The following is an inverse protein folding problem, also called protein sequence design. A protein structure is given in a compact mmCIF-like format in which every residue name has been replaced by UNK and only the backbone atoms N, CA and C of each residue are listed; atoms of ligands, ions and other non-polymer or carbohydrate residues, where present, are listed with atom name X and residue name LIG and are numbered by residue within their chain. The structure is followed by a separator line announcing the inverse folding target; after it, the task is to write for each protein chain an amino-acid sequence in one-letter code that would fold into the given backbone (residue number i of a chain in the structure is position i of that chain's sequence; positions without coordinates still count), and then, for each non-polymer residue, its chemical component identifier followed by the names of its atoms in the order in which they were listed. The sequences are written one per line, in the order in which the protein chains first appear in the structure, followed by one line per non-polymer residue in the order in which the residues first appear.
data_IF_849486151603
#
_entry.id   IF_849486151603
#
_cell.length_a   1.000
_cell.length_b   1.000
_cell.length_c   1.000
_cell.angle_alpha   90.00
_cell.angle_beta   90.00
_cell.angle_gamma   90.00
#
_symmetry.space_group_name_H-M   'P 1'
#
loop_
_entity.id
_entity.type
_entity.pdbx_description
1 polymer ?
#
# COMPACT_ATOMS: atom_id res chain seq x y z
N UNK A 1 -14.25 -6.76 -27.13
CA UNK A 1 -13.59 -7.24 -26.09
C UNK A 1 -13.01 -6.31 -25.40
N UNK A 2 -12.26 -5.93 -24.27
CA UNK A 2 -11.15 -5.37 -23.81
C UNK A 2 -10.18 -5.83 -23.51
N UNK A 3 -9.36 -5.46 -24.39
CA UNK A 3 -8.08 -6.34 -23.83
C UNK A 3 -7.26 -6.25 -22.48
N UNK A 4 -6.55 -7.11 -21.94
CA UNK A 4 -5.95 -7.40 -20.75
C UNK A 4 -5.02 -5.91 -20.64
N UNK A 5 -5.21 -5.35 -19.61
CA UNK A 5 -4.60 -4.09 -18.78
C UNK A 5 -3.12 -4.59 -18.93
N UNK A 6 -2.28 -3.85 -19.23
CA UNK A 6 -0.17 -3.97 -19.38
C UNK A 6 -0.18 -2.79 -19.04
N UNK A 7 1.16 -2.39 -18.88
CA UNK A 7 2.35 -1.47 -18.44
C UNK A 7 1.72 -0.35 -20.06
N UNK A 8 1.61 -1.27 -20.88
CA UNK A 8 1.20 -0.13 -21.97
C UNK A 8 -0.01 0.74 -21.85
N UNK A 9 -0.80 0.57 -21.43
CA UNK A 9 -2.19 1.07 -20.83
C UNK A 9 -1.72 2.19 -19.54
N UNK A 10 -0.39 2.34 -19.51
CA UNK A 10 -0.66 3.78 -18.21
C UNK A 10 0.01 4.71 -19.03
N UNK A 11 -0.93 5.72 -18.84
CA UNK A 11 -1.37 6.72 -19.61
C UNK A 11 0.54 7.68 -19.11
N UNK A 12 0.69 8.75 -20.09
CA UNK A 12 1.48 9.49 -19.73
C UNK A 12 1.67 10.05 -18.17
N UNK A 13 2.52 9.77 -17.68
CA UNK A 13 3.01 10.39 -16.05
C UNK A 13 3.51 11.88 -15.98
N UNK A 14 4.47 12.40 -16.73
CA UNK A 14 5.14 13.99 -17.61
C UNK A 14 4.99 14.82 -16.25
N UNK A 15 5.26 14.94 -15.32
CA UNK A 15 4.94 16.06 -14.86
C UNK A 15 4.31 15.96 -13.15
N UNK A 16 3.64 14.83 -13.35
CA UNK A 16 3.53 13.90 -12.03
C UNK A 16 4.57 13.19 -10.59
N UNK A 17 4.06 13.64 -9.30
CA UNK A 17 5.00 13.47 -8.72
C UNK A 17 4.57 11.88 -8.07
N UNK A 18 5.26 10.36 -7.85
CA UNK A 18 4.49 9.60 -7.23
C UNK A 18 5.65 9.15 -6.08
N UNK A 19 5.39 8.79 -5.12
CA UNK A 19 5.89 8.26 -4.02
C UNK A 19 5.59 6.96 -3.58
N UNK A 20 6.62 5.60 -3.58
CA UNK A 20 6.00 4.93 -3.85
C UNK A 20 6.81 4.02 -2.40
N UNK A 21 6.29 3.40 -1.41
CA UNK A 21 6.78 2.90 -0.20
C UNK A 21 7.56 1.59 -0.46
N UNK A 22 8.63 1.11 0.05
CA UNK A 22 9.02 -0.14 -0.13
C UNK A 22 9.91 -0.44 -1.49
N UNK A 23 10.01 0.70 -2.33
CA UNK A 23 10.30 0.46 -3.82
C UNK A 23 11.90 0.51 -4.28
N UNK A 24 12.56 -0.23 -3.08
CA UNK A 24 13.89 -0.51 -3.36
C UNK A 24 14.12 -2.27 -4.65
N UNK A 25 13.22 -3.25 -4.09
CA UNK A 25 12.93 -4.61 -4.99
C UNK A 25 11.59 -4.71 -4.83
N UNK A 26 11.49 -5.95 -5.93
CA UNK A 26 10.04 -6.29 -5.92
C UNK A 26 8.80 -5.57 -6.65
N UNK A 27 8.43 -6.21 -6.03
CA UNK A 27 6.67 -5.32 -6.69
C UNK A 27 6.77 -3.55 -6.42
N UNK A 28 7.49 -2.94 -5.36
CA UNK A 28 7.77 -1.53 -5.22
C UNK A 28 8.75 -0.65 -6.89
N UNK A 29 9.22 -1.88 -6.35
CA UNK A 29 10.69 -1.67 -7.86
C UNK A 29 10.09 -1.79 -9.05
N UNK A 30 9.24 -2.51 -9.41
CA UNK A 30 8.61 -2.90 -10.94
C UNK A 30 7.79 -2.03 -11.03
N UNK A 31 6.88 -1.21 -9.82
CA UNK A 31 5.83 -0.08 -9.68
C UNK A 31 6.39 1.05 -10.03
N UNK A 32 7.94 1.59 -9.37
CA UNK A 32 8.43 2.78 -9.43
C UNK A 32 9.21 2.48 -11.27
N UNK A 33 10.07 1.91 -11.66
CA UNK A 33 10.47 1.42 -12.79
C UNK A 33 9.12 2.09 -13.80
N UNK A 34 8.09 1.05 -13.88
CA UNK A 34 6.94 1.78 -14.93
C UNK A 34 6.56 3.16 -15.26
N UNK A 35 6.28 3.70 -13.71
CA UNK A 35 6.41 5.04 -13.59
C UNK A 35 6.76 5.87 -14.14
N UNK A 36 8.49 5.68 -13.72
CA UNK A 36 9.06 6.29 -14.08
C UNK A 36 9.78 6.62 -15.76
N UNK A 37 9.23 4.95 -16.37
CA UNK A 37 9.36 5.17 -17.55
C UNK A 37 8.46 5.43 -18.35
N UNK A 38 7.71 6.14 -17.45
CA UNK A 38 6.42 6.44 -18.49
C UNK A 38 6.48 8.24 -17.82
N UNK A 39 7.67 9.21 -17.35
CA UNK A 39 7.79 10.20 -17.51
C UNK A 39 7.76 10.87 -16.16
N UNK A 40 6.86 9.96 -15.11
CA UNK A 40 6.82 10.37 -13.62
C UNK A 40 8.11 10.65 -13.01
N UNK A 41 8.28 11.69 -12.12
CA UNK A 41 9.31 11.97 -10.94
C UNK A 41 8.54 10.74 -9.54
N UNK A 42 9.60 9.61 -9.65
CA UNK A 42 9.68 8.43 -8.44
C UNK A 42 10.23 9.08 -7.32
N UNK A 43 9.59 9.00 -5.89
CA UNK A 43 10.45 9.03 -4.77
C UNK A 43 10.38 7.56 -4.96
N UNK A 44 11.58 6.77 -4.00
CA UNK A 44 11.62 5.54 -3.64
C UNK A 44 11.73 5.38 -1.95
N UNK A 45 10.65 5.70 -1.47
CA UNK A 45 10.50 5.80 -0.17
C UNK A 45 10.99 4.22 0.63
N UNK A 46 12.20 4.16 1.38
CA UNK A 46 12.47 2.73 1.53
C UNK A 46 13.32 2.98 2.84
N UNK A 47 13.31 2.22 3.50
CA UNK A 47 14.30 1.68 4.89
C UNK A 47 16.12 2.01 4.90
N UNK A 48 16.84 1.40 3.84
CA UNK A 48 17.73 1.30 3.52
C UNK A 48 17.89 2.00 2.31
N UNK A 49 18.27 3.48 2.68
CA UNK A 49 18.98 4.35 1.65
C UNK A 49 20.00 4.02 0.75
N UNK A 50 21.25 3.28 1.09
CA UNK A 50 21.96 2.88 -0.05
C UNK A 50 21.66 1.91 -0.99
N UNK A 51 20.61 0.70 -0.26
CA UNK A 51 19.79 -0.20 -1.07
C UNK A 51 18.82 0.54 -2.21
N UNK A 52 18.27 1.58 -1.65
CA UNK A 52 17.66 2.64 -2.09
C UNK A 52 18.02 3.23 -3.88
N UNK A 53 18.89 3.47 -3.26
CA UNK A 53 20.26 4.62 -4.30
C UNK A 53 20.68 3.50 -5.12
N UNK A 54 20.94 2.63 -5.12
CA UNK A 54 21.50 1.54 -6.37
C UNK A 54 20.05 1.03 -6.82
N UNK A 55 19.29 0.79 -6.49
CA UNK A 55 17.05 0.91 -6.86
C UNK A 55 17.70 1.56 -8.07
N UNK A 56 17.38 3.14 -7.15
CA UNK A 56 17.52 4.14 -8.43
C UNK A 56 18.16 4.60 -9.26
N UNK A 57 19.42 3.76 -9.09
CA UNK A 57 20.49 3.80 -10.12
C UNK A 57 19.87 2.99 -11.67
N UNK A 58 19.49 2.01 -11.10
CA UNK A 58 19.26 0.65 -12.66
C UNK A 58 17.73 1.36 -13.26
N UNK A 59 16.49 2.32 -12.41
CA UNK A 59 15.49 3.50 -13.17
C UNK A 59 15.89 4.12 -13.95
N UNK A 60 15.30 4.34 -15.33
CA UNK A 60 15.99 5.16 -16.21
C UNK A 60 14.38 6.34 -15.67
N UNK A 61 14.84 7.44 -15.64
CA UNK A 61 13.99 8.80 -15.62
C UNK A 61 14.49 9.46 -14.65
N UNK A 62 13.69 10.35 -13.80
CA UNK A 62 13.84 11.35 -12.39
C UNK A 62 13.12 10.49 -11.58
N UNK A 63 14.40 9.53 -11.21
CA UNK A 63 14.46 8.70 -9.41
C UNK A 63 14.89 9.45 -8.60
N UNK A 64 14.38 9.46 -7.01
CA UNK A 64 14.90 9.89 -5.91
C UNK A 64 14.63 8.90 -5.17
N UNK A 65 15.68 9.40 -3.69
CA UNK A 65 15.65 8.08 -2.55
C UNK A 65 14.85 8.86 -1.40
N UNK A 66 14.04 8.67 -0.59
CA UNK A 66 13.91 8.96 0.63
C UNK A 66 14.01 8.22 1.88
N UNK A 67 14.68 8.40 2.92
CA UNK A 67 14.78 7.97 4.08
C UNK A 67 13.37 7.40 4.87
N UNK A 68 12.93 5.66 4.87
CA UNK A 68 11.28 6.00 5.67
C UNK A 68 11.55 4.58 6.18
N UNK A 69 11.55 4.20 7.44
CA UNK A 69 11.28 3.39 8.36
C UNK A 69 9.58 3.25 8.95
N UNK A 70 9.01 2.23 8.12
CA UNK A 70 7.36 2.25 8.52
C UNK A 70 7.52 1.81 9.62
N UNK A 71 8.47 0.91 10.43
CA UNK A 71 8.29 0.89 11.74
C UNK A 71 8.86 1.76 13.05
N UNK A 72 9.00 2.90 12.55
CA UNK A 72 9.10 4.18 13.67
C UNK A 72 8.25 5.27 13.27
N UNK A 73 7.43 6.07 14.13
CA UNK A 73 6.94 7.07 14.01
C UNK A 73 7.62 8.76 13.70
N UNK A 74 9.13 8.82 14.49
CA UNK A 74 9.21 9.60 14.38
C UNK A 74 10.22 9.26 12.64
N UNK A 75 10.71 8.42 11.99
CA UNK A 75 10.88 8.10 11.05
C UNK A 75 9.97 8.37 9.89
N UNK A 76 8.79 8.43 10.02
CA UNK A 76 7.82 8.56 9.29
C UNK A 76 7.56 10.18 9.57
N UNK A 77 7.07 10.93 10.59
CA UNK A 77 7.20 12.15 10.55
C UNK A 77 8.11 12.74 9.57
N UNK A 78 9.57 12.42 10.43
CA UNK A 78 10.77 13.05 9.27
C UNK A 78 10.80 13.15 8.09
N UNK A 79 10.45 11.84 7.37
CA UNK A 79 10.43 11.81 5.92
C UNK A 79 8.85 12.36 5.27
N UNK A 80 7.89 12.75 6.23
CA UNK A 80 6.73 13.61 5.36
C UNK A 80 7.12 14.46 5.96
N UNK A 81 7.95 15.80 6.40
CA UNK A 81 8.57 17.04 6.69
C UNK A 81 9.49 17.06 5.11
N UNK A 82 10.23 16.09 5.23
CA UNK A 82 11.12 16.18 4.15
C UNK A 82 10.46 16.09 2.61
N UNK A 83 9.55 15.48 2.19
CA UNK A 83 8.75 15.10 1.24
C UNK A 83 7.67 16.45 1.29
N UNK A 84 7.67 17.11 2.15
CA UNK A 84 6.30 17.96 1.80
C UNK A 84 7.14 19.09 1.65
N UNK A 85 8.23 19.38 2.04
CA UNK A 85 9.37 20.50 1.44
C UNK A 85 9.77 20.56 0.37
N UNK A 86 9.88 19.17 0.12
CA UNK A 86 10.54 18.87 -1.26
C UNK A 86 9.27 18.74 -2.83
N UNK A 87 8.36 18.76 -2.52
CA UNK A 87 7.41 17.81 -3.21
C UNK A 87 5.74 18.77 -2.69
N UNK A 88 5.83 19.84 -3.22
CA UNK A 88 4.57 20.49 -2.72
C UNK A 88 3.29 19.97 -3.89
N UNK A 89 3.32 19.31 -4.34
CA UNK A 89 2.02 18.66 -4.98
C UNK A 89 2.56 17.03 -5.15
N UNK A 90 1.93 16.07 -4.75
CA UNK A 90 1.98 15.00 -4.92
C UNK A 90 0.57 14.10 -5.79
N UNK A 91 0.87 13.26 -6.60
CA UNK A 91 0.02 12.95 -7.66
C UNK A 91 -0.26 11.58 -7.03
N UNK A 92 0.35 10.74 -6.51
CA UNK A 92 0.40 9.31 -6.29
C UNK A 92 1.13 8.87 -4.78
N UNK A 93 0.48 8.78 -3.94
CA UNK A 93 1.12 7.92 -2.93
C UNK A 93 0.62 6.30 -2.55
N UNK A 94 1.57 5.54 -3.28
CA UNK A 94 1.71 4.35 -2.89
C UNK A 94 2.20 3.19 -2.08
N UNK A 95 1.59 3.22 -1.11
CA UNK A 95 1.44 2.30 0.22
C UNK A 95 1.40 0.87 -0.12
N UNK A 96 3.06 0.64 -0.63
CA UNK A 96 3.51 -0.91 -1.13
C UNK A 96 4.17 -1.54 -0.09
N UNK A 97 4.65 -1.17 0.62
CA UNK A 97 6.21 -1.22 1.79
C UNK A 97 4.86 -2.61 2.24
N UNK A 98 5.58 -3.83 2.73
CA UNK A 98 5.36 -4.51 4.02
C UNK A 98 6.39 -5.76 4.17
N UNK A 99 5.65 -6.36 5.38
CA UNK A 99 6.47 -7.76 6.48
C UNK A 99 5.30 -8.48 6.26
N UNK A 100 5.42 -10.23 6.17
CA UNK A 100 4.67 -11.28 5.93
C UNK A 100 5.35 -12.40 6.67
N UNK A 101 4.73 -12.83 7.67
CA UNK A 101 4.25 -14.24 8.40
C UNK A 101 5.70 -14.01 9.19
N UNK A 102 5.84 -12.85 10.09
CA UNK A 102 6.83 -12.39 10.80
C UNK A 102 7.26 -13.05 12.18
N UNK A 103 7.85 -13.67 12.72
CA UNK A 103 8.02 -13.87 14.56
C UNK A 103 7.43 -12.87 14.91
N UNK A 104 6.83 -13.26 16.12
CA UNK A 104 6.39 -11.90 17.14
C UNK A 104 7.13 -10.92 17.10
N UNK A 105 7.31 -9.72 17.17
CA UNK A 105 8.48 -8.84 17.33
C UNK A 105 7.40 -7.48 17.31
N UNK A 106 8.06 -6.62 17.47
CA UNK A 106 7.30 -5.03 17.76
C UNK A 106 8.37 -3.73 16.99
N UNK A 107 7.39 -3.28 16.62
CA UNK A 107 8.11 -1.53 15.82
C UNK A 107 8.82 -0.71 16.85
N UNK A 108 9.91 0.18 16.63
CA UNK A 108 10.08 1.07 17.81
C UNK A 108 8.72 1.71 18.56
N UNK A 109 7.77 1.83 17.86
CA UNK A 109 6.53 2.65 18.90
C UNK A 109 6.01 1.75 19.57
N UNK A 110 6.32 0.12 19.76
CA UNK A 110 5.78 -0.82 20.75
C UNK A 110 4.66 -1.74 19.94
N UNK A 111 4.21 -1.49 18.62
CA UNK A 111 3.65 -2.07 17.75
C UNK A 111 3.28 -3.64 17.08
N UNK A 112 2.82 -4.31 17.33
CA UNK A 112 3.30 -5.44 16.51
C UNK A 112 3.65 -5.72 14.78
N UNK A 113 4.94 -6.16 14.91
CA UNK A 113 5.73 -5.78 13.39
C UNK A 113 4.79 -5.47 12.38
N UNK A 114 3.94 -6.29 11.89
CA UNK A 114 3.10 -6.33 10.50
C UNK A 114 2.03 -5.87 10.62
N UNK A 115 1.09 -5.46 11.94
CA UNK A 115 0.04 -4.28 12.03
C UNK A 115 0.55 -2.86 12.15
N UNK A 116 1.67 -2.54 12.71
CA UNK A 116 2.93 -1.40 12.44
C UNK A 116 3.49 -1.04 11.03
N UNK A 117 3.89 -2.27 10.41
CA UNK A 117 4.36 -1.39 9.20
C UNK A 117 2.92 -1.79 8.39
N UNK A 118 2.21 -2.39 8.03
CA UNK A 118 1.75 -2.60 7.00
C UNK A 118 0.36 -1.96 7.34
N UNK A 119 0.07 -1.31 8.18
CA UNK A 119 -1.39 -0.25 8.30
C UNK A 119 -0.94 0.81 9.38
N UNK A 120 -0.37 0.77 10.76
CA UNK A 120 -0.45 2.14 11.54
C UNK A 120 0.93 2.91 10.47
N UNK A 121 2.12 2.69 10.33
CA UNK A 121 2.90 3.25 9.71
C UNK A 121 2.39 4.22 8.27
N UNK A 122 1.67 2.96 7.38
CA UNK A 122 1.35 3.70 6.44
C UNK A 122 -0.16 4.93 6.46
N UNK A 123 -0.54 4.37 7.13
CA UNK A 123 -2.06 5.16 8.37
C UNK A 123 -1.28 6.60 8.50
N UNK A 124 -0.39 6.59 9.16
CA UNK A 124 0.25 7.94 9.79
C UNK A 124 0.87 8.65 8.27
N UNK A 125 1.83 7.89 7.46
CA UNK A 125 2.37 8.42 6.43
C UNK A 125 1.37 9.40 5.44
N UNK A 126 0.04 8.93 5.30
CA UNK A 126 -1.25 9.53 4.70
C UNK A 126 -1.10 10.38 4.74
N UNK A 127 -1.82 10.41 6.49
CA UNK A 127 -1.97 11.46 6.98
C UNK A 127 -1.26 12.45 7.28
N UNK A 128 -0.04 12.64 7.36
CA UNK A 128 1.29 13.65 6.97
C UNK A 128 0.98 14.18 5.94
N UNK A 129 0.72 13.38 4.48
CA UNK A 129 0.90 13.82 3.20
C UNK A 129 -0.10 14.32 2.63
N UNK A 130 -1.60 14.30 3.39
CA UNK A 130 -2.88 14.31 2.52
C UNK A 130 -3.14 15.82 2.14
N UNK A 131 -2.16 16.81 2.89
CA UNK A 131 -2.61 17.99 2.73
C UNK A 131 -2.03 18.79 1.22
N UNK A 132 -0.87 17.72 0.70
CA UNK A 132 0.18 17.42 -0.67
C UNK A 132 -1.08 16.79 -1.58
N UNK A 133 -2.18 16.27 -1.49
CA UNK A 133 -2.85 15.15 -2.07
C UNK A 133 -3.54 15.98 -2.71
N UNK A 134 -4.90 16.86 -1.75
CA UNK A 134 -6.01 17.42 -2.18
C UNK A 134 -6.12 17.99 -3.16
N UNK A 135 -5.17 19.09 -3.29
CA UNK A 135 -5.00 20.26 -4.17
C UNK A 135 -4.66 19.47 -5.49
N UNK A 136 -4.20 18.24 -5.70
CA UNK A 136 -4.11 17.83 -6.77
C UNK A 136 -5.18 17.48 -7.57
N UNK A 137 -5.93 17.63 -8.94
CA UNK A 137 -6.61 16.80 -9.38
C UNK A 137 -6.73 15.68 -9.69
N UNK A 138 -6.93 14.61 -9.59
CA UNK A 138 -7.46 12.97 -10.15
C UNK A 138 -6.15 12.58 -9.06
N UNK A 139 -5.54 12.98 -7.97
CA UNK A 139 -4.42 12.67 -7.21
C UNK A 139 -4.83 11.06 -6.59
N UNK A 140 -4.28 10.17 -6.00
CA UNK A 140 -4.80 9.08 -5.51
C UNK A 140 -3.72 8.14 -4.70
N UNK A 141 -4.89 7.89 -3.37
CA UNK A 141 -3.55 6.90 -2.55
C UNK A 141 -4.04 5.26 -2.82
N UNK A 142 -3.12 4.77 -3.29
CA UNK A 142 -2.84 3.54 -3.59
C UNK A 142 -2.78 2.58 -2.79
N UNK A 143 -3.51 1.20 -2.00
CA UNK A 143 -2.69 0.94 -0.53
C UNK A 143 -2.81 -0.80 -1.40
N UNK A 144 -1.83 -1.24 -0.87
CA UNK A 144 -1.84 -2.54 -1.35
C UNK A 144 -2.07 -3.46 -0.10
N UNK A 145 -2.59 -4.05 -0.31
CA UNK A 145 -3.42 -5.06 0.56
C UNK A 145 -2.72 -6.59 -0.15
N UNK A 146 -3.69 -7.79 0.07
CA UNK A 146 -3.41 -9.10 -0.38
C UNK A 146 -4.11 -10.01 -0.09
N UNK A 147 -4.73 -11.21 -0.60
CA UNK A 147 -5.59 -12.23 -0.59
C UNK A 147 -5.17 -12.72 0.93
N UNK A 148 -4.18 -12.69 1.70
CA UNK A 148 -4.28 -12.59 3.08
C UNK A 148 -5.60 -11.64 4.08
N UNK A 149 -6.26 -11.28 3.32
CA UNK A 149 -7.04 -10.66 4.05
C UNK A 149 -8.29 -10.88 4.75
N UNK A 150 -8.74 -12.31 3.69
CA UNK A 150 -9.14 -13.66 3.97
C UNK A 150 -8.88 -14.42 4.59
N UNK A 151 -7.95 -14.77 4.97
CA UNK A 151 -7.04 -16.04 6.10
C UNK A 151 -6.80 -15.47 6.89
N UNK A 152 -7.68 -16.19 7.77
CA UNK A 152 -7.75 -15.87 9.69
C UNK A 152 -8.14 -14.57 9.72
N UNK A 153 -8.63 -13.65 9.39
CA UNK A 153 -8.35 -12.18 9.31
C UNK A 153 -9.83 -11.70 10.27
N UNK A 154 -9.31 -10.66 11.28
CA UNK A 154 -10.29 -10.14 12.01
C UNK A 154 -9.71 -9.37 12.58
N UNK A 155 -10.41 -7.63 13.13
CA UNK A 155 -9.76 -6.98 13.41
C UNK A 155 -9.65 -7.09 15.24
N UNK A 156 -9.21 -7.77 16.29
CA UNK A 156 -9.04 -7.78 16.90
C UNK A 156 -8.84 -6.88 18.08
N UNK A 157 -9.89 -6.05 18.21
CA UNK A 157 -9.47 -4.85 19.16
C UNK A 157 -9.05 -4.79 20.44
N UNK A 158 -9.41 -5.88 21.36
CA UNK A 158 -9.29 -5.94 22.58
C UNK A 158 -7.65 -6.92 22.95
N UNK A 159 -7.22 -7.12 21.20
CA UNK A 159 -5.64 -7.96 21.58
C UNK A 159 -4.91 -7.27 20.09
N UNK A 160 -5.21 -5.81 19.88
CA UNK A 160 -4.51 -5.52 18.31
C UNK A 160 -3.37 -6.18 17.90
N UNK A 161 -2.33 -5.93 19.31
CA UNK A 161 -0.81 -6.05 19.29
C UNK A 161 -0.89 -7.70 19.60
N UNK A 162 -1.44 -8.86 19.57
CA UNK A 162 -1.26 -10.12 19.50
C UNK A 162 -0.29 -10.50 20.53
N UNK A 163 -0.57 -9.45 21.72
CA UNK A 163 0.15 -10.00 23.34
C UNK A 163 0.15 -11.38 23.77
N UNK A 164 -1.38 -12.14 23.37
CA UNK A 164 -1.59 -13.46 24.37
C UNK A 164 -1.28 -14.68 23.43
N UNK A 165 -1.63 -14.48 21.97
CA UNK A 165 -1.49 -16.05 21.59
C UNK A 165 -0.84 -15.58 19.89
N UNK A 166 0.45 -15.08 19.40
CA UNK A 166 0.46 -14.62 18.14
C UNK A 166 0.26 -15.89 16.78
N UNK A 167 -0.50 -15.35 16.48
CA UNK A 167 -0.30 -15.95 14.86
C UNK A 167 0.07 -14.73 13.79
N UNK A 168 1.42 -15.96 12.88
CA UNK A 168 1.65 -15.20 12.36
C UNK A 168 0.95 -14.96 11.13
N UNK A 169 0.58 -15.92 10.61
CA UNK A 169 -0.95 -15.51 9.57
C UNK A 169 -2.12 -14.87 9.79
N UNK A 170 -2.54 -14.99 11.13
CA UNK A 170 -3.44 -13.80 11.60
C UNK A 170 -3.26 -12.75 11.76
N UNK A 171 -1.90 -12.09 12.36
CA UNK A 171 -1.31 -10.75 12.14
C UNK A 171 -1.48 -9.92 11.33
N UNK A 172 -1.08 -11.26 10.44
CA UNK A 172 -0.66 -10.70 8.47
C UNK A 172 -2.38 -10.62 7.74
N UNK A 173 -3.02 -11.01 8.07
CA UNK A 173 -4.28 -11.06 7.75
C UNK A 173 -5.09 -10.11 8.52
N UNK A 174 -4.75 -9.82 9.90
CA UNK A 174 -5.45 -8.15 10.35
C UNK A 174 -4.88 -7.25 9.84
N UNK A 175 -3.69 -7.09 9.34
CA UNK A 175 -3.04 -6.06 8.85
C UNK A 175 -3.62 -5.85 7.73
N UNK A 176 -3.77 -6.84 6.30
CA UNK A 176 -3.92 -7.06 5.24
C UNK A 176 -5.95 -6.34 4.97
N UNK A 177 -6.71 -7.07 6.27
CA UNK A 177 -7.78 -6.63 6.08
C UNK A 177 -7.98 -5.02 6.53
N UNK A 178 -7.15 -4.79 7.76
CA UNK A 178 -6.47 -3.10 7.86
C UNK A 178 -6.73 -2.02 7.11
N UNK A 179 -5.91 -2.80 5.82
CA UNK A 179 -5.38 -2.32 4.57
C UNK A 179 -6.70 -1.55 3.88
N UNK A 180 -7.86 -2.59 3.90
CA UNK A 180 -8.72 -2.42 3.12
C UNK A 180 -9.56 -1.31 3.74
N UNK A 181 -10.10 -1.69 4.80
CA UNK A 181 -10.81 -0.91 5.43
C UNK A 181 -10.78 0.39 6.06
N UNK A 182 -8.97 1.10 6.03
CA UNK A 182 -8.52 2.28 5.86
C UNK A 182 -9.09 2.45 4.42
N UNK A 183 -8.75 1.56 3.33
CA UNK A 183 -8.90 2.58 2.02
C UNK A 183 -10.59 3.18 1.62
N UNK A 184 -11.20 2.08 2.35
CA UNK A 184 -12.59 2.43 1.83
C UNK A 184 -13.15 3.59 3.08
N UNK A 185 -12.86 3.12 4.56
CA UNK A 185 -12.80 4.55 5.20
C UNK A 185 -12.41 5.96 4.47
N UNK A 186 -10.94 5.91 4.11
CA UNK A 186 -10.81 7.05 3.49
C UNK A 186 -11.27 7.30 2.01
N UNK A 187 -11.54 7.07 1.20
CA UNK A 187 -12.39 7.23 0.22
C UNK A 187 -13.93 7.65 0.91
N UNK A 188 -14.07 7.19 1.77
CA UNK A 188 -15.78 8.10 1.85
C UNK A 188 -15.47 9.17 3.13
N UNK A 189 -13.79 9.49 3.52
CA UNK A 189 -13.94 10.68 3.81
C UNK A 189 -13.49 11.78 3.03
N UNK A 190 -13.10 11.20 1.55
CA UNK A 190 -12.86 11.99 0.76
C UNK A 190 -13.61 12.46 0.10
N UNK A 191 -14.76 11.24 -0.73
CA UNK A 191 -15.58 12.16 -0.92
C UNK A 191 -16.33 13.93 -1.34
N UNK A 192 -16.54 14.25 -0.31
CA UNK A 192 -16.41 15.24 -0.02
C UNK A 192 -15.50 16.52 -0.65
N UNK A 193 -14.00 16.10 -0.58
CA UNK A 193 -12.95 17.11 -0.65
C UNK A 193 -12.03 16.41 -2.30
N UNK A 194 -13.15 16.69 -3.37
CA UNK A 194 -12.95 17.09 -4.74
C UNK A 194 -12.64 15.93 -5.11
N UNK A 195 -11.22 15.36 -6.26
CA UNK A 195 -11.32 14.51 -7.17
C UNK A 195 -10.01 13.41 -6.69
N UNK A 196 -9.28 13.33 -5.15
CA UNK A 196 -8.75 12.74 -4.64
C UNK A 196 -9.16 11.46 -4.52
N UNK A 197 -8.92 10.32 -4.58
CA UNK A 197 -9.31 8.99 -4.16
C UNK A 197 -8.23 8.05 -3.87
N UNK A 198 -8.87 7.26 -3.38
CA UNK A 198 -8.54 6.04 -2.01
C UNK A 198 -8.91 4.70 -3.00
N UNK A 199 -7.95 3.72 -3.41
CA UNK A 199 -8.03 2.61 -4.07
C UNK A 199 -7.01 1.80 -3.25
N UNK A 200 -7.40 0.46 -3.95
CA UNK A 200 -6.58 -0.53 -3.27
C UNK A 200 -6.29 -1.47 -4.55
N UNK A 201 -4.94 -2.20 -4.42
CA UNK A 201 -4.52 -3.53 -5.13
C UNK A 201 -4.13 -4.22 -4.25
N UNK A 202 -3.90 -6.15 -4.92
CA UNK A 202 -3.26 -6.60 -4.15
C UNK A 202 -2.34 -7.21 -5.43
N UNK A 203 -1.72 -7.73 -5.12
CA UNK A 203 -0.31 -8.62 -6.68
C UNK A 203 -0.70 -9.90 -6.76
N UNK A 204 -1.50 -10.72 -6.15
CA UNK A 204 -1.85 -12.04 -6.29
C UNK A 204 -0.80 -12.96 -5.32
N UNK A 205 -0.48 -13.80 -5.52
CA UNK A 205 0.62 -14.78 -4.96
C UNK A 205 1.64 -14.53 -5.65
N UNK A 206 2.43 -13.31 -5.07
CA UNK A 206 3.78 -13.09 -5.85
C UNK A 206 5.16 -13.52 -5.25
N UNK A 207 6.00 -13.86 -5.95
CA UNK A 207 7.57 -14.24 -5.52
C UNK A 207 8.30 -13.39 -5.09
N UNK A 208 8.08 -12.68 -4.03
CA UNK A 208 8.95 -11.78 -3.57
C UNK A 208 9.59 -11.93 -2.41
N UNK A 209 10.41 -11.25 -1.52
CA UNK A 209 11.17 -11.74 -0.75
C UNK A 209 10.57 -11.49 0.31
N UNK A 210 9.31 -10.93 0.41
CA UNK A 210 8.11 -10.86 1.64
C UNK A 210 8.09 -12.79 1.95
N UNK A 211 7.92 -13.63 0.84
CA UNK A 211 8.14 -15.37 1.39
C UNK A 211 8.59 -15.92 2.25
N UNK A 212 10.11 -15.01 2.76
CA UNK A 212 11.33 -15.28 3.52
C UNK A 212 10.94 -16.37 4.20
N UNK A 213 9.98 -15.57 5.33
CA UNK A 213 9.67 -16.14 6.71
C UNK A 213 8.20 -17.20 6.47
N UNK A 214 7.97 -17.44 5.33
CA UNK A 214 6.72 -18.45 5.38
C UNK A 214 7.07 -19.87 6.06
N UNK A 215 6.11 -20.50 6.86
CA UNK A 215 6.35 -22.02 7.51
C UNK A 215 6.57 -22.94 6.90
N UNK A 216 7.74 -23.92 6.94
CA UNK A 216 7.55 -25.07 6.44
C UNK A 216 6.91 -25.79 6.06
N UNK A 217 5.81 -26.00 6.57
CA UNK A 217 4.50 -26.99 6.57
C UNK A 217 3.73 -25.97 5.22
N UNK A 218 4.20 -24.68 4.65
CA UNK A 218 3.11 -24.10 3.70
C UNK A 218 4.26 -23.92 2.39
N UNK A 219 5.48 -24.21 3.03
CA UNK A 219 6.50 -24.65 1.57
C UNK A 219 6.24 -25.93 0.93
N UNK A 220 5.02 -25.82 0.27
CA UNK A 220 4.96 -26.90 -0.52
C UNK A 220 6.40 -27.24 -1.51
N UNK A 221 6.68 -28.13 -1.77
CA UNK A 221 7.96 -28.86 -2.50
C UNK A 221 7.68 -27.85 -3.91
N UNK A 222 8.35 -26.78 -3.48
CA UNK A 222 7.85 -25.47 -5.04
C UNK A 222 9.18 -25.29 -5.11
N UNK A 223 10.59 -26.06 -4.90
CA UNK A 223 11.26 -25.68 -5.71
C UNK A 223 11.74 -25.73 -7.35
N UNK A 224 10.46 -26.23 -7.96
CA UNK A 224 10.92 -26.79 -9.17
C UNK A 224 9.14 -26.24 -9.91
N UNK A 225 8.24 -25.92 -8.86
CA UNK A 225 6.71 -25.57 -9.37
C UNK A 225 6.66 -24.41 -8.53
N UNK A 226 7.35 -23.30 -8.52
CA UNK A 226 7.05 -21.94 -8.00
C UNK A 226 6.94 -20.83 -8.94
N UNK A 227 7.93 -21.05 -10.33
CA UNK A 227 7.14 -19.43 -11.55
C UNK A 227 6.29 -20.70 -12.10
N UNK A 228 5.86 -21.73 -12.08
CA UNK A 228 4.53 -22.16 -12.32
C UNK A 228 2.83 -21.93 -11.15
N UNK A 229 3.46 -21.56 -10.46
CA UNK A 229 2.34 -21.53 -9.04
C UNK A 229 2.23 -19.54 -8.37
N UNK A 230 3.57 -18.71 -8.87
CA UNK A 230 3.75 -17.77 -8.30
C UNK A 230 3.51 -16.42 -9.76
N UNK A 231 3.21 -15.58 -9.20
CA UNK A 231 3.20 -14.43 -10.12
C UNK A 231 4.88 -13.72 -10.04
N UNK A 232 5.36 -13.18 -11.42
CA UNK A 232 6.41 -12.21 -11.27
C UNK A 232 6.53 -10.90 -10.89
N UNK A 233 7.22 -10.59 -10.36
CA UNK A 233 7.07 -8.77 -9.93
C UNK A 233 6.49 -8.12 -11.13
N UNK A 234 6.86 -8.02 -12.25
CA UNK A 234 6.28 -6.82 -12.79
C UNK A 234 5.17 -7.53 -13.50
N UNK A 235 4.31 -8.63 -13.70
CA UNK A 235 3.23 -8.96 -13.69
C UNK A 235 2.05 -8.82 -12.20
N UNK A 236 2.71 -8.82 -11.22
CA UNK A 236 2.33 -8.12 -9.68
C UNK A 236 2.14 -7.07 -9.46
N UNK A 237 2.79 -6.24 -10.31
CA UNK A 237 2.82 -4.73 -10.11
C UNK A 237 1.43 -4.22 -11.02
N UNK A 238 1.40 -4.56 -11.65
CA UNK A 238 -0.06 -4.73 -12.79
C UNK A 238 -1.25 -3.87 -12.38
N UNK A 239 -1.70 -4.75 -11.16
CA UNK A 239 -2.90 -3.98 -10.49
C UNK A 239 -2.64 -3.00 -9.74
N UNK A 240 -1.31 -2.53 -9.21
CA UNK A 240 -1.13 -1.56 -8.20
C UNK A 240 -1.24 -0.11 -9.41
N UNK A 241 -0.40 -0.39 -10.47
CA UNK A 241 -0.37 0.52 -11.55
C UNK A 241 -1.77 0.65 -12.20
N UNK A 242 -2.31 -0.17 -12.41
CA UNK A 242 -3.68 0.26 -12.71
C UNK A 242 -4.92 1.00 -11.93
N UNK A 243 -4.82 0.41 -10.44
CA UNK A 243 -5.40 0.99 -10.06
C UNK A 243 -4.71 2.62 -9.70
N UNK A 244 -3.68 3.11 -9.73
CA UNK A 244 -2.83 4.28 -9.66
C UNK A 244 -3.01 5.05 -10.69
N UNK A 245 -3.28 4.94 -12.12
CA UNK A 245 -2.96 5.61 -13.30
C UNK A 245 -3.94 5.19 -14.16
N UNK A 246 -4.77 4.08 -14.25
CA UNK A 246 -5.87 3.74 -15.28
C UNK A 246 -6.81 4.93 -14.87
N UNK A 247 -7.51 5.73 -16.17
CA UNK A 247 -8.39 6.89 -16.18
C UNK A 247 -9.73 6.33 -15.88
N UNK A 248 -10.29 5.04 -15.85
CA UNK A 248 -11.28 4.54 -15.70
C UNK A 248 -11.76 4.07 -13.88
N UNK A 249 -10.49 4.49 -13.31
CA UNK A 249 -10.69 3.72 -11.80
C UNK A 249 -11.49 4.76 -11.24
N UNK A 250 -11.83 4.41 -10.74
CA UNK A 250 -13.21 5.19 -9.18
C UNK A 250 -12.47 4.96 -7.75
N UNK A 251 -12.87 5.50 -6.82
CA UNK A 251 -12.23 5.36 -5.20
C UNK A 251 -13.47 4.50 -5.10
N UNK A 252 -12.58 4.03 -3.72
CA UNK A 252 -13.23 2.30 -3.26
C UNK A 252 -13.24 1.47 -4.33
N UNK A 253 -12.51 1.43 -5.64
CA UNK A 253 -12.04 0.00 -5.91
C UNK A 253 -10.94 -0.20 -5.80
N UNK A 254 -10.84 -1.70 -5.65
CA UNK A 254 -10.16 -2.73 -5.44
C UNK A 254 -9.81 -3.62 -6.83
N UNK A 255 -8.20 -3.64 -7.37
CA UNK A 255 -7.47 -4.24 -7.99
C UNK A 255 -6.96 -5.70 -7.95
N UNK A 256 -6.85 -6.51 -8.69
CA UNK A 256 -6.37 -7.69 -8.13
C UNK A 256 -6.27 -8.47 -9.92
N UNK A 257 -5.17 -9.77 -9.67
CA UNK A 257 -5.05 -10.72 -10.53
C UNK A 257 -6.25 -11.34 -11.35
N UNK A 258 -6.84 -11.23 -12.55
CA UNK A 258 -7.89 -11.66 -13.03
C UNK A 258 -8.32 -13.15 -13.43
N UNK A 259 -7.55 -13.95 -13.34
CA UNK A 259 -7.82 -15.45 -13.14
C UNK A 259 -7.90 -16.30 -12.32
N UNK A 260 -8.51 -17.24 -12.41
CA UNK A 260 -8.97 -18.18 -10.99
C UNK A 260 -8.64 -17.88 -9.77
N UNK A 261 -9.14 -17.42 -9.23
CA UNK A 261 -8.89 -17.17 -7.38
C UNK A 261 -7.56 -16.65 -7.54
N UNK A 262 -7.65 -15.26 -8.09
CA UNK A 262 -6.78 -14.12 -7.97
C UNK A 262 -5.40 -14.39 -7.76
N UNK A 263 -4.78 -15.73 -8.14
CA UNK A 263 -3.48 -15.58 -7.77
C UNK A 263 -2.57 -14.98 -8.84
N UNK A 264 -3.05 -15.00 -10.06
CA UNK A 264 -2.25 -14.56 -11.46
C UNK A 264 -3.12 -14.00 -12.61
N UNK A 265 -3.03 -13.34 -13.46
CA UNK A 265 -3.25 -12.61 -14.73
C UNK A 265 -3.21 -11.39 -14.19
N UNK A 266 -3.65 -10.42 -15.18
CA UNK A 266 -3.82 -9.48 -15.99
C UNK A 266 -4.79 -8.55 -15.06
N UNK A 267 -4.50 -7.82 -14.26
CA UNK A 267 -5.80 -6.83 -13.54
C UNK A 267 -6.89 -6.75 -13.94
N UNK A 268 -8.06 -7.39 -13.31
CA UNK A 268 -9.54 -7.09 -13.80
C UNK A 268 -9.62 -5.96 -11.89
N UNK A 269 -10.98 -5.44 -11.66
CA UNK A 269 -11.80 -5.21 -11.02
C UNK A 269 -11.92 -6.57 -9.98
N UNK A 270 -11.82 -6.42 -8.83
CA UNK A 270 -11.99 -7.80 -7.58
C UNK A 270 -12.85 -7.28 -6.82
N UNK A 271 -13.28 -8.34 -5.85
CA UNK A 271 -13.96 -8.01 -4.85
C UNK A 271 -13.44 -8.37 -3.43
N UNK A 272 -13.49 -7.75 -2.10
CA UNK A 272 -12.67 -7.73 -1.24
C UNK A 272 -13.55 -8.48 -0.01
N UNK A 273 -13.65 -8.89 1.43
CA UNK A 273 -13.49 -9.63 2.02
C UNK A 273 -15.45 -8.80 2.44
N UNK A 274 -16.57 -9.54 2.98
CA UNK A 274 -17.55 -8.73 3.70
C UNK A 274 -16.92 -8.07 4.81
N UNK A 275 -16.03 -8.94 5.65
CA UNK A 275 -15.80 -7.94 6.70
C UNK A 275 -15.19 -6.59 6.13
N UNK A 276 -14.42 -6.32 5.27
CA UNK A 276 -13.62 -5.68 4.45
C UNK A 276 -14.81 -4.05 4.97
N UNK A 277 -15.78 -4.55 4.82
CA UNK A 277 -16.96 -3.37 4.38
C UNK A 277 -17.65 -3.07 5.25
N UNK A 278 -17.28 -3.86 6.62
CA UNK A 278 -17.80 -3.22 7.71
C UNK A 278 -17.54 -1.74 8.22
N UNK A 279 -18.71 -0.56 8.40
CA UNK A 279 -18.22 0.52 9.11
C UNK A 279 -18.29 0.64 10.11
N UNK A 280 -19.01 0.28 10.58
CA UNK A 280 -18.52 0.34 12.32
C UNK A 280 -17.37 -0.44 12.52
N UNK A 281 -16.33 -1.48 12.14
CA UNK A 281 -15.02 -1.72 12.06
C UNK A 281 -14.64 -0.78 11.76
N UNK A 282 -14.24 -0.47 10.57
CA UNK A 282 -13.53 0.86 9.88
C UNK A 282 -13.57 2.06 10.92
N UNK A 283 -15.10 2.71 10.94
CA UNK A 283 -14.39 3.62 11.99
C UNK A 283 -13.98 3.64 13.26
N UNK A 284 -14.22 2.44 13.57
CA UNK A 284 -13.46 2.26 15.39
C UNK A 284 -11.81 1.92 14.71
N UNK A 285 -11.58 0.97 13.96
CA UNK A 285 -9.78 0.77 13.48
C UNK A 285 -9.13 2.30 12.85
N UNK A 286 -10.07 2.91 12.33
CA UNK A 286 -9.60 4.25 12.04
C UNK A 286 -9.39 5.44 13.16
N UNK A 287 -10.43 5.20 14.13
CA UNK A 287 -10.24 6.44 15.50
C UNK A 287 -9.00 4.96 16.49
N UNK A 288 -8.71 4.34 16.76
CA UNK A 288 -7.67 3.50 17.50
C UNK A 288 -6.15 3.67 16.14
N UNK A 289 -6.82 4.01 15.17
CA UNK A 289 -5.14 4.21 14.34
C UNK A 289 -4.92 5.63 14.54
N UNK A 290 -5.46 6.74 14.77
CA UNK A 290 -5.28 7.68 15.12
C UNK A 290 -4.57 7.92 16.58
N UNK A 291 -5.50 7.45 17.67
CA UNK A 291 -4.73 7.26 18.86
C UNK A 291 -3.92 6.18 19.03
N UNK A 292 -3.29 5.50 18.31
CA UNK A 292 -1.65 4.50 18.40
C UNK A 292 -0.60 5.57 17.67
N UNK A 293 -1.20 5.99 16.38
CA UNK A 293 -0.28 7.09 15.62
C UNK A 293 0.01 8.82 16.30
N UNK A 294 -1.05 8.96 16.71
CA UNK A 294 -1.09 10.18 17.53
C UNK A 294 -1.25 10.99 16.08
N UNK A 295 -1.58 10.32 14.51
CA UNK A 295 -1.73 11.35 13.54
C UNK A 295 -3.39 11.68 13.25
N UNK A 296 -3.55 13.20 12.82
CA UNK A 296 -5.19 13.04 12.66
C UNK A 296 -5.18 13.58 11.34
N UNK A 297 -6.57 13.41 10.71
CA UNK A 297 -6.61 14.25 9.12
C UNK A 297 -7.36 15.21 9.28
N UNK A 298 -6.86 16.47 9.45
CA UNK A 298 -7.13 17.90 9.76
C UNK A 298 -7.70 18.64 8.37
N UNK A 299 -7.00 17.98 7.20
CA UNK A 299 -7.00 18.23 6.12
C UNK A 299 -8.71 17.81 5.44
N UNK A 300 -9.18 16.83 5.90
CA UNK A 300 -10.55 16.10 5.73
C UNK A 300 -11.60 16.54 6.87
N UNK A 301 -11.31 17.26 7.47
CA UNK A 301 -12.23 18.11 8.70
C UNK A 301 -12.22 19.62 8.55
N UNK A 302 -11.66 20.48 7.85
CA UNK A 302 -11.30 21.72 7.50
C UNK A 302 -12.75 22.25 6.88
N UNK A 303 -12.91 21.59 6.02
CA UNK A 303 -14.22 21.85 5.16
C UNK A 303 -15.30 22.20 5.38
N UNK A 304 -15.52 21.74 6.99
CA UNK A 304 -17.24 21.87 7.03
C UNK A 304 -17.57 23.27 7.71
N UNK A 305 -16.19 24.35 8.24
CA UNK A 305 -16.87 25.49 8.55
C UNK A 305 -17.07 26.62 7.40
N UNK A 306 -17.03 26.49 6.63
CA UNK A 306 -17.61 27.82 5.60
C UNK A 306 -18.66 26.97 4.54
N UNK A 307 -19.55 26.35 4.97
CA UNK A 307 -21.02 26.13 4.50
C UNK A 307 -22.29 26.68 5.17
#
# INVERSE_FOLDING_TARGET
MSGDWTEQHIPDQHGRVAIVTGANTGLGFETARMLAGRGARVVLAVRDIEKGRRAAARIAGDVTVQALDLTSLDSIRSAAADLRATHPRINLLINNAGVMYTPKRTTADGFELQFGTNHLGHFALTGLLLDRLLPVPGSRVVTVSSTGHRIRAAIHFDDLQWERSYSRVGAYGQAKLANLMFTYELQRRLAPHGTTVAVAAHPGLSNTELARNTPAALRLPVGWLAPLLTQDAEMGALPTLRAATDPAVTGGQYYGPGNRGEIRGYPKLVTSSPASHDQDTQRRLWTVSEELTGVTFPALTAQRADS
#
